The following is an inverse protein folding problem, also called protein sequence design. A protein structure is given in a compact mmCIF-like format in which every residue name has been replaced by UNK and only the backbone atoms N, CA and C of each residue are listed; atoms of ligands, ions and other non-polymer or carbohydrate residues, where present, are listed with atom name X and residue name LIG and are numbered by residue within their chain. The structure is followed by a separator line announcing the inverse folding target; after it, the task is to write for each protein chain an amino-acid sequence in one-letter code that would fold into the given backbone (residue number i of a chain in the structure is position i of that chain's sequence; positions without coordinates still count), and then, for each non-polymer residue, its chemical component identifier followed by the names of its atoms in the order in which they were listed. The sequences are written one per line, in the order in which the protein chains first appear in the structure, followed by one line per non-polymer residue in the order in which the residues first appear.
data_IF_597691670816
#
_entry.id   IF_597691670816
#
_cell.length_a   1.000
_cell.length_b   1.000
_cell.length_c   1.000
_cell.angle_alpha   90.00
_cell.angle_beta   90.00
_cell.angle_gamma   90.00
#
_symmetry.space_group_name_H-M   'P 1'
#
loop_
_entity.id
_entity.type
_entity.pdbx_description
1 polymer ?
#
# COMPACT_ATOMS: atom_id res chain seq x y z
N UNK A 1 9.49 -27.60 -75.68
CA UNK A 1 9.74 -27.76 -74.17
C UNK A 1 9.94 -26.64 -73.28
N UNK A 2 8.54 -26.57 -72.37
CA UNK A 2 8.28 -25.28 -71.14
C UNK A 2 8.31 -25.83 -70.26
N UNK A 3 9.64 -24.98 -69.22
CA UNK A 3 9.38 -25.71 -67.61
C UNK A 3 8.76 -24.44 -67.38
N UNK A 4 7.69 -24.64 -66.29
CA UNK A 4 6.84 -23.80 -65.45
C UNK A 4 7.53 -23.76 -64.40
N UNK A 5 7.84 -22.81 -63.86
CA UNK A 5 8.93 -21.89 -62.54
C UNK A 5 7.61 -22.19 -61.45
N UNK A 6 7.12 -22.72 -61.00
CA UNK A 6 5.89 -22.16 -59.67
C UNK A 6 6.90 -22.14 -58.38
N UNK A 7 6.83 -20.68 -58.24
CA UNK A 7 7.38 -20.32 -57.13
C UNK A 7 6.47 -20.74 -56.11
N UNK A 8 7.00 -21.41 -54.64
CA UNK A 8 6.06 -20.98 -53.19
C UNK A 8 6.41 -19.89 -52.69
N UNK A 9 5.00 -19.20 -52.24
CA UNK A 9 5.10 -18.22 -51.65
C UNK A 9 4.90 -18.59 -50.02
N UNK A 10 6.18 -18.17 -49.11
CA UNK A 10 6.44 -18.53 -48.19
C UNK A 10 5.28 -17.62 -46.95
N UNK A 11 4.44 -17.75 -46.68
CA UNK A 11 3.55 -16.71 -46.30
C UNK A 11 4.34 -16.83 -44.21
N UNK A 12 5.14 -15.99 -43.80
CA UNK A 12 5.73 -15.99 -42.48
C UNK A 12 4.17 -15.46 -41.58
N UNK A 13 3.72 -16.31 -41.12
CA UNK A 13 3.37 -16.15 -39.71
C UNK A 13 3.86 -15.46 -38.74
N UNK A 14 4.05 -14.25 -38.39
CA UNK A 14 4.85 -14.00 -37.36
C UNK A 14 3.82 -14.18 -35.82
N UNK A 15 4.19 -15.20 -35.40
CA UNK A 15 3.47 -15.19 -33.90
C UNK A 15 3.97 -14.60 -32.87
N UNK A 16 2.98 -13.30 -32.84
CA UNK A 16 3.17 -12.59 -31.77
C UNK A 16 2.91 -13.16 -30.30
N UNK A 17 3.98 -13.32 -29.38
CA UNK A 17 4.19 -13.65 -28.74
C UNK A 17 3.30 -12.97 -27.91
N UNK A 18 1.76 -13.04 -27.12
CA UNK A 18 1.36 -12.40 -26.12
C UNK A 18 1.72 -12.43 -24.93
N UNK A 19 2.94 -11.15 -24.65
CA UNK A 19 3.31 -11.37 -23.09
C UNK A 19 2.25 -11.24 -22.34
N UNK A 20 2.26 -12.66 -21.22
CA UNK A 20 1.71 -13.32 -20.30
C UNK A 20 1.47 -12.80 -19.04
N UNK A 21 0.76 -11.21 -19.08
CA UNK A 21 0.90 -10.94 -17.73
C UNK A 21 0.59 -11.54 -16.97
N UNK A 22 1.44 -11.77 -15.58
CA UNK A 22 1.42 -12.50 -14.37
C UNK A 22 1.23 -11.51 -13.12
N UNK A 23 0.35 -12.33 -12.19
CA UNK A 23 -0.01 -11.53 -11.61
C UNK A 23 1.80 -10.66 -10.54
N UNK A 24 2.68 -11.35 -10.42
CA UNK A 24 3.83 -10.67 -9.90
C UNK A 24 4.52 -9.71 -10.91
N UNK A 25 4.66 -10.03 -12.44
CA UNK A 25 4.42 -9.19 -12.91
C UNK A 25 4.00 -7.22 -12.65
N UNK A 26 2.41 -7.79 -12.77
CA UNK A 26 1.56 -6.83 -12.32
C UNK A 26 1.53 -5.99 -11.41
N UNK A 27 2.68 -6.35 -9.75
CA UNK A 27 2.77 -6.47 -8.62
C UNK A 27 3.89 -5.52 -9.00
N UNK A 28 4.95 -6.05 -9.71
CA UNK A 28 6.68 -5.06 -10.14
C UNK A 28 6.26 -3.93 -10.57
N UNK A 29 5.15 -4.02 -11.34
CA UNK A 29 4.58 -2.31 -12.01
C UNK A 29 3.94 -1.45 -11.28
N UNK A 30 3.27 -1.72 -10.26
CA UNK A 30 2.91 -1.24 -9.11
C UNK A 30 3.75 -0.78 -8.05
N UNK A 31 4.83 -1.75 -7.71
CA UNK A 31 5.73 -1.13 -7.39
C UNK A 31 6.69 0.16 -7.98
N UNK A 32 7.26 -0.23 -9.12
CA UNK A 32 7.99 0.61 -10.10
C UNK A 32 7.15 2.38 -9.80
N UNK A 33 6.10 2.07 -10.14
CA UNK A 33 4.65 3.19 -10.20
C UNK A 33 4.85 4.04 -8.65
N UNK A 34 5.21 3.34 -7.60
CA UNK A 34 5.14 3.55 -6.44
C UNK A 34 6.57 4.28 -5.94
N UNK A 35 7.28 3.52 -6.32
CA UNK A 35 8.97 4.27 -6.81
C UNK A 35 9.20 5.64 -7.42
N UNK A 36 8.01 5.66 -8.29
CA UNK A 36 8.23 7.18 -8.93
C UNK A 36 7.49 8.35 -8.23
N UNK A 37 6.81 8.21 -7.38
CA UNK A 37 5.75 9.09 -6.91
C UNK A 37 7.17 9.73 -5.75
N UNK A 38 6.99 11.10 -5.85
CA UNK A 38 7.46 11.87 -4.88
C UNK A 38 6.90 11.70 -3.41
N UNK A 39 5.66 12.56 -3.56
CA UNK A 39 4.71 12.37 -2.30
C UNK A 39 3.51 12.28 -3.07
N UNK A 40 2.51 12.19 -2.03
CA UNK A 40 0.94 11.88 -2.26
C UNK A 40 -0.13 12.42 -0.59
N UNK A 41 -1.25 12.53 -1.05
CA UNK A 41 -1.99 12.78 0.12
C UNK A 41 -3.19 11.93 -0.82
N UNK A 42 -3.86 11.15 0.17
CA UNK A 42 -5.31 10.90 -0.01
C UNK A 42 -6.05 10.81 1.19
N UNK A 43 -7.59 10.62 0.93
CA UNK A 43 -8.09 10.15 2.08
C UNK A 43 -8.10 8.78 2.43
N UNK A 44 -8.15 8.50 3.39
CA UNK A 44 -8.06 7.05 3.79
C UNK A 44 -9.26 6.64 4.95
N UNK A 45 -10.03 5.52 4.73
CA UNK A 45 -10.74 4.49 5.64
C UNK A 45 -9.92 3.30 6.08
N UNK A 46 -10.08 3.17 7.31
CA UNK A 46 -9.35 1.69 7.93
C UNK A 46 -10.40 0.64 9.09
N UNK A 47 -11.25 -0.07 8.71
CA UNK A 47 -12.36 -0.97 9.04
C UNK A 47 -12.20 -2.25 9.40
N UNK A 48 -12.14 -2.48 10.49
CA UNK A 48 -12.38 -4.03 11.06
C UNK A 48 -13.24 -4.53 11.95
N UNK A 49 -13.23 -5.52 12.68
CA UNK A 49 -14.42 -5.73 13.44
C UNK A 49 -14.76 -4.89 14.60
N UNK A 50 -14.18 -4.09 15.21
CA UNK A 50 -13.84 -3.37 16.14
C UNK A 50 -12.76 -1.75 16.52
N UNK A 51 -12.81 -1.64 15.50
CA UNK A 51 -12.32 -0.40 14.65
C UNK A 51 -12.81 0.67 13.47
N UNK A 52 -13.33 1.43 13.57
CA UNK A 52 -13.33 2.11 11.65
C UNK A 52 -13.02 3.36 12.32
N UNK A 53 -12.46 3.92 11.19
CA UNK A 53 -11.74 5.04 11.22
C UNK A 53 -11.42 5.51 10.15
N UNK A 54 -11.86 7.24 10.06
CA UNK A 54 -10.92 8.16 8.80
C UNK A 54 -10.59 9.15 8.92
N UNK A 55 -9.76 9.10 7.90
CA UNK A 55 -8.94 10.57 7.68
C UNK A 55 -7.76 11.15 6.56
N UNK A 56 -7.28 11.73 7.12
CA UNK A 56 -6.24 11.52 5.22
C UNK A 56 -4.75 11.81 5.87
N UNK A 57 -4.19 10.97 5.16
CA UNK A 57 -2.68 10.44 4.47
C UNK A 57 -1.90 11.87 3.74
N UNK A 58 -0.90 11.36 4.16
CA UNK A 58 0.20 12.12 3.43
C UNK A 58 1.41 11.17 3.85
N UNK A 59 1.88 11.36 1.88
CA UNK A 59 3.08 10.29 2.34
C UNK A 59 4.53 11.19 1.58
N UNK A 60 5.68 11.10 1.98
CA UNK A 60 6.62 11.70 0.73
C UNK A 60 7.82 10.96 1.33
N UNK A 61 8.49 10.56 0.22
CA UNK A 61 9.23 9.78 0.14
C UNK A 61 10.74 10.37 0.66
N UNK A 62 11.80 9.14 1.38
CA UNK A 62 11.79 8.06 1.82
C UNK A 62 10.49 7.20 2.24
N UNK A 63 10.30 8.00 3.51
CA UNK A 63 9.14 7.39 4.62
C UNK A 63 8.64 8.01 5.66
N UNK A 64 8.58 9.29 5.18
CA UNK A 64 7.64 10.23 5.55
C UNK A 64 6.37 10.03 5.74
N UNK A 65 5.37 9.74 6.84
CA UNK A 65 4.38 9.40 6.79
C UNK A 65 3.41 10.40 7.48
N UNK A 66 2.49 10.58 7.19
CA UNK A 66 1.32 11.55 8.66
C UNK A 66 -0.27 10.93 7.68
N UNK A 67 -0.98 10.92 9.23
CA UNK A 67 -2.76 10.50 9.35
C UNK A 67 -2.98 11.23 10.18
N UNK A 68 -4.02 12.18 9.51
CA UNK A 68 -4.89 13.21 10.51
C UNK A 68 -6.41 12.05 10.71
N UNK A 69 -6.56 11.82 11.89
CA UNK A 69 -7.77 10.90 11.09
C UNK A 69 -9.09 12.38 12.08
N UNK A 70 -10.17 12.28 10.90
CA UNK A 70 -11.37 12.90 11.18
C UNK A 70 -12.36 11.68 11.98
N UNK A 71 -11.99 10.66 11.93
CA UNK A 71 -12.54 9.44 12.97
C UNK A 71 -11.73 8.37 13.40
N UNK A 72 -11.58 8.14 14.91
CA UNK A 72 -11.90 9.32 15.92
C UNK A 72 -11.15 10.63 15.87
N UNK A 73 -11.91 11.92 16.44
CA UNK A 73 -11.53 13.20 15.93
C UNK A 73 -10.08 13.85 16.96
N UNK A 74 -9.17 13.96 16.11
CA UNK A 74 -7.92 14.46 16.70
C UNK A 74 -6.86 13.73 16.93
N UNK A 75 -6.87 12.07 16.58
CA UNK A 75 -6.01 11.25 16.72
C UNK A 75 -5.22 11.55 15.44
N UNK A 76 -4.09 11.44 15.58
CA UNK A 76 -2.96 10.93 14.65
C UNK A 76 -1.73 10.54 14.81
N UNK A 77 -0.99 10.41 13.57
CA UNK A 77 -0.20 8.89 13.06
C UNK A 77 0.70 9.77 12.14
N UNK A 78 2.45 10.11 12.87
CA UNK A 78 3.35 10.49 12.46
C UNK A 78 4.48 9.99 12.36
N UNK A 79 4.73 9.61 11.30
CA UNK A 79 6.52 9.64 11.24
C UNK A 79 7.31 10.41 10.61
N UNK A 80 8.30 11.13 10.80
CA UNK A 80 9.08 12.44 10.58
C UNK A 80 10.39 11.75 9.87
N UNK A 81 10.86 11.16 9.89
CA UNK A 81 11.80 9.78 9.32
C UNK A 81 12.54 9.90 10.39
N UNK A 82 12.78 9.87 11.67
CA UNK A 82 13.50 9.93 12.81
C UNK A 82 12.39 8.52 14.10
N UNK A 83 10.94 9.56 14.11
CA UNK A 83 10.26 9.29 15.30
C UNK A 83 9.18 8.68 15.10
N UNK A 84 8.27 7.67 15.54
CA UNK A 84 6.83 7.61 15.14
C UNK A 84 6.86 8.17 16.29
N UNK A 85 5.50 8.72 16.11
CA UNK A 85 4.88 9.24 17.07
C UNK A 85 2.96 9.05 17.21
N UNK A 86 2.05 8.99 17.75
CA UNK A 86 1.57 8.42 18.01
C UNK A 86 0.26 8.84 18.97
N UNK A 87 -0.90 10.23 18.57
CA UNK A 87 -1.57 10.83 20.01
C UNK A 87 -2.54 10.30 19.55
N UNK A 88 -3.06 10.00 20.65
CA UNK A 88 -4.64 8.87 21.28
C UNK A 88 -5.49 10.02 22.11
N UNK A 89 -6.25 10.57 21.68
CA UNK A 89 -6.96 11.88 22.30
C UNK A 89 -7.77 11.70 23.20
N UNK A 90 -8.54 10.39 23.21
CA UNK A 90 -9.30 10.18 24.26
C UNK A 90 -8.51 8.95 25.61
N UNK A 91 -7.51 9.19 25.63
CA UNK A 91 -6.41 8.76 26.38
C UNK A 91 -5.88 9.94 26.64
N UNK A 92 -5.80 11.20 26.56
CA UNK A 92 -4.74 11.90 26.21
C UNK A 92 -3.11 11.09 26.18
N UNK A 93 -2.57 10.43 25.09
CA UNK A 93 -1.34 10.03 25.22
C UNK A 93 -0.73 9.62 23.94
N UNK A 94 0.47 10.46 24.18
CA UNK A 94 1.44 10.19 23.31
C UNK A 94 2.40 9.21 23.57
N UNK A 95 2.36 8.19 22.47
CA UNK A 95 3.20 7.31 22.21
C UNK A 95 4.33 8.03 21.02
N UNK A 96 5.20 7.79 21.74
CA UNK A 96 6.56 7.91 20.96
C UNK A 96 7.73 7.17 20.58
N UNK A 97 8.47 6.20 19.13
CA UNK A 97 9.40 5.44 19.77
C UNK A 97 10.23 5.91 18.49
N UNK A 98 11.70 6.46 18.79
CA UNK A 98 12.96 6.48 18.19
C UNK A 98 13.35 5.66 17.87
N UNK A 99 13.08 5.04 16.30
CA UNK A 99 14.47 3.80 16.45
C UNK A 99 13.90 3.68 14.57
N UNK A 100 15.23 3.30 14.15
CA UNK A 100 14.96 2.96 12.88
C UNK A 100 13.79 2.06 12.21
N UNK A 101 13.66 0.73 13.47
CA UNK A 101 12.50 -0.07 12.80
C UNK A 101 11.63 0.18 13.19
N UNK A 102 11.29 1.78 13.77
CA UNK A 102 9.86 2.24 13.38
C UNK A 102 9.41 2.97 12.61
N UNK A 103 10.43 3.14 11.46
CA UNK A 103 10.15 3.77 10.30
C UNK A 103 9.48 2.50 9.51
N UNK A 104 10.22 1.02 9.60
CA UNK A 104 9.88 0.12 8.90
C UNK A 104 8.32 0.03 9.61
N UNK A 105 7.58 -0.02 10.68
CA UNK A 105 6.51 -0.30 11.16
C UNK A 105 5.69 0.91 10.07
N UNK A 106 6.20 1.98 10.55
CA UNK A 106 5.44 3.43 10.20
C UNK A 106 4.97 3.21 8.54
N UNK A 107 6.49 2.65 7.77
CA UNK A 107 6.31 2.79 6.56
C UNK A 107 5.70 1.40 5.58
N UNK A 108 5.36 0.30 7.05
CA UNK A 108 4.31 -0.62 6.70
C UNK A 108 2.64 -0.18 6.59
N UNK A 109 2.88 2.08 6.06
CA UNK A 109 1.64 2.26 5.07
C UNK A 109 1.86 1.40 4.13
N UNK A 110 1.24 0.47 3.52
CA UNK A 110 1.41 -1.04 2.87
C UNK A 110 0.87 -0.45 1.45
N UNK A 111 0.47 1.11 1.26
CA UNK A 111 0.31 2.22 -0.10
C UNK A 111 2.12 2.70 -0.42
N UNK A 112 3.25 1.81 -0.24
CA UNK A 112 4.48 3.12 -0.83
C UNK A 112 5.43 1.71 -1.23
N UNK A 113 6.53 2.37 -1.96
CA UNK A 113 7.71 1.56 -2.64
C UNK A 113 7.92 0.73 -1.35
N UNK A 114 8.44 1.02 -0.11
CA UNK A 114 8.94 0.28 0.89
C UNK A 114 8.03 -1.08 0.99
N UNK A 115 6.26 -0.66 1.29
CA UNK A 115 5.49 -1.54 1.83
C UNK A 115 5.24 -2.33 0.78
N UNK A 116 5.35 -2.25 -0.76
CA UNK A 116 5.61 -2.86 -1.84
C UNK A 116 6.61 -3.80 -2.21
N UNK A 117 7.91 -3.05 -1.77
CA UNK A 117 9.10 -4.47 -1.99
C UNK A 117 9.02 -5.19 -0.76
N UNK A 118 8.57 -4.93 0.35
CA UNK A 118 8.26 -5.98 1.52
C UNK A 118 7.34 -7.13 1.04
N UNK A 119 5.90 -6.63 0.44
CA UNK A 119 5.02 -7.60 0.05
C UNK A 119 5.36 -8.28 -1.37
N UNK A 120 6.55 -8.66 -2.30
CA UNK A 120 6.64 -8.68 -3.32
C UNK A 120 8.03 -10.11 -2.63
N UNK A 121 8.60 -9.90 -1.44
CA UNK A 121 9.59 -10.42 -1.16
C UNK A 121 9.00 -11.71 -0.27
N UNK A 122 7.91 -10.80 0.31
CA UNK A 122 7.50 -11.76 1.60
C UNK A 122 6.41 -12.52 1.07
N UNK A 123 5.49 -12.29 0.04
CA UNK A 123 4.51 -13.18 -0.39
C UNK A 123 4.63 -13.62 -1.61
N UNK A 124 3.47 -14.19 -2.06
CA UNK A 124 3.31 -14.79 -3.52
C UNK A 124 2.56 -14.38 -3.82
N UNK A 125 2.20 -13.37 -5.15
CA UNK A 125 0.97 -12.94 -6.16
C UNK A 125 0.56 -13.90 -6.95
N UNK A 126 -0.84 -13.42 -6.87
CA UNK A 126 -1.54 -14.49 -7.74
C UNK A 126 -3.07 -13.38 -8.01
N UNK A 127 -3.31 -13.43 -9.28
CA UNK A 127 -4.93 -12.67 -9.65
C UNK A 127 -5.97 -13.41 -8.79
N UNK A 128 -6.63 -12.76 -8.07
CA UNK A 128 -7.85 -13.16 -7.89
C UNK A 128 -8.80 -14.21 -8.77
N UNK A 129 -9.23 -12.85 -9.46
CA UNK A 129 -10.41 -13.44 -10.23
C UNK A 129 -9.98 -13.63 -12.15
N UNK A 130 -9.14 -12.65 -11.99
CA UNK A 130 -7.78 -13.11 -13.48
C UNK A 130 -7.25 -11.68 -13.43
N UNK A 131 -6.49 -11.86 -14.99
CA UNK A 131 -5.96 -10.20 -15.09
C UNK A 131 -6.77 -9.00 -15.29
N UNK A 132 -8.20 -9.39 -15.59
CA UNK A 132 -8.78 -8.38 -16.62
C UNK A 132 -9.59 -7.49 -14.88
N UNK A 133 -9.96 -6.19 -15.44
CA UNK A 133 -10.46 -5.22 -14.54
C UNK A 133 -12.18 -6.11 -13.96
N UNK A 134 -12.30 -5.86 -12.99
CA UNK A 134 -13.61 -6.15 -12.43
C UNK A 134 -14.10 -4.80 -11.24
N UNK A 135 -15.15 -4.67 -11.14
CA UNK A 135 -15.88 -3.73 -10.09
C UNK A 135 -14.97 -3.56 -9.18
N UNK A 136 -14.90 -3.00 -8.45
CA UNK A 136 -14.15 -2.99 -6.56
C UNK A 136 -15.04 -3.02 -5.92
N UNK A 137 -16.37 -3.24 -5.69
CA UNK A 137 -17.37 -3.58 -5.01
C UNK A 137 -18.49 -4.19 -6.20
N UNK A 138 -19.57 -4.53 -5.92
CA UNK A 138 -20.73 -5.19 -6.17
C UNK A 138 -21.37 -3.43 -6.93
N UNK A 139 -21.40 -2.63 -6.53
CA UNK A 139 -22.01 -1.27 -6.14
C UNK A 139 -21.05 0.00 -6.86
N UNK A 140 -20.16 -0.49 -7.12
CA UNK A 140 -18.79 0.40 -7.83
C UNK A 140 -18.85 0.37 -9.30
N UNK A 141 -18.59 1.53 -9.72
CA UNK A 141 -18.41 1.95 -11.40
C UNK A 141 -16.95 1.92 -11.67
N UNK A 142 -15.78 2.00 -10.48
CA UNK A 142 -14.68 1.75 -10.19
C UNK A 142 -14.23 0.49 -10.87
N UNK A 143 -13.29 0.30 -11.69
CA UNK A 143 -12.64 -1.07 -12.25
C UNK A 143 -11.21 -0.99 -11.52
N UNK A 144 -10.97 -2.39 -10.83
CA UNK A 144 -9.25 -2.50 -10.43
C UNK A 144 -9.09 -4.20 -10.97
N UNK A 145 -7.84 -4.28 -10.87
CA UNK A 145 -7.50 -6.04 -11.26
C UNK A 145 -7.02 -5.94 -9.64
N UNK A 146 -7.30 -7.33 -9.47
CA UNK A 146 -7.92 -7.86 -7.77
C UNK A 146 -6.72 -8.74 -7.79
N UNK A 147 -5.17 -9.03 -7.07
CA UNK A 147 -4.09 -9.65 -6.35
C UNK A 147 -4.77 -10.20 -5.24
N UNK A 148 -4.13 -11.48 -5.03
CA UNK A 148 -4.27 -12.15 -3.75
C UNK A 148 -2.71 -12.57 -3.32
N UNK A 149 -2.16 -11.88 -2.08
CA UNK A 149 -0.78 -12.15 -1.48
C UNK A 149 -0.94 -13.18 -0.50
N UNK A 150 -0.44 -14.05 -0.81
CA UNK A 150 -0.20 -15.32 0.04
C UNK A 150 1.13 -15.38 0.91
N UNK A 151 0.87 -15.33 2.19
CA UNK A 151 2.85 -15.27 2.66
C UNK A 151 3.68 -16.46 2.79
N UNK A 152 4.64 -16.18 2.38
CA UNK A 152 5.60 -17.48 2.17
C UNK A 152 6.33 -17.82 3.71
N UNK A 153 6.23 -17.09 4.54
CA UNK A 153 6.42 -17.31 5.82
C UNK A 153 5.13 -17.17 7.12
N UNK A 154 5.69 -18.17 7.89
CA UNK A 154 4.32 -17.97 9.46
C UNK A 154 5.10 -16.67 10.16
N UNK A 155 6.46 -16.00 10.01
CA UNK A 155 6.55 -14.58 10.48
C UNK A 155 5.55 -13.61 10.27
N UNK A 156 5.16 -13.76 9.01
CA UNK A 156 4.01 -12.33 8.48
C UNK A 156 3.29 -12.45 9.25
N UNK A 157 3.01 -10.99 9.74
CA UNK A 157 1.81 -10.78 10.33
C UNK A 157 0.09 -10.56 9.87
N UNK A 158 -0.06 -10.81 8.36
CA UNK A 158 -0.90 -11.38 7.56
C UNK A 158 -0.82 -12.65 6.86
N UNK A 159 -1.79 -13.25 7.20
CA UNK A 159 -1.44 -14.53 6.37
C UNK A 159 -1.74 -14.21 4.62
N UNK A 160 -2.45 -13.71 4.24
CA UNK A 160 -3.01 -12.96 3.30
C UNK A 160 -3.36 -11.63 3.11
N UNK A 161 -2.91 -11.07 2.12
CA UNK A 161 -3.50 -9.61 1.45
C UNK A 161 -3.83 -9.55 0.23
N UNK A 162 -5.14 -8.73 0.07
CA UNK A 162 -5.95 -8.93 -1.33
C UNK A 162 -5.52 -7.07 -1.65
N UNK A 163 -5.21 -6.87 -2.48
CA UNK A 163 -4.81 -5.46 -3.24
C UNK A 163 -5.50 -5.17 -4.22
N UNK A 164 -6.55 -4.36 -4.52
CA UNK A 164 -7.35 -3.29 -5.21
C UNK A 164 -6.99 -2.77 -6.21
N UNK A 165 -6.45 -2.35 -7.35
CA UNK A 165 -5.71 -1.96 -7.97
C UNK A 165 -6.26 -0.83 -9.37
N UNK A 166 -6.05 0.29 -9.55
CA UNK A 166 -6.92 0.78 -10.55
C UNK A 166 -5.40 0.65 -12.00
N UNK A 167 -6.57 -0.24 -12.56
CA UNK A 167 -5.53 -0.44 -14.23
C UNK A 167 -4.76 0.45 -14.60
N UNK A 168 -5.25 1.60 -14.93
CA UNK A 168 -4.80 2.96 -15.63
C UNK A 168 -3.71 3.61 -14.97
N UNK A 169 -3.96 3.86 -13.54
CA UNK A 169 -3.28 4.63 -12.28
C UNK A 169 -1.86 3.78 -11.89
N UNK A 170 -2.10 2.52 -11.65
CA UNK A 170 -1.37 1.64 -11.14
C UNK A 170 -1.37 1.91 -9.75
N UNK A 171 -2.47 2.67 -9.42
CA UNK A 171 -2.40 2.96 -8.06
C UNK A 171 -3.31 2.11 -6.96
N UNK A 172 -3.27 1.81 -5.64
CA UNK A 172 -4.02 0.83 -4.72
C UNK A 172 -5.46 1.89 -4.16
N UNK A 173 -6.67 1.14 -4.39
CA UNK A 173 -7.72 1.83 -3.86
C UNK A 173 -7.91 0.84 -2.72
N UNK A 174 -7.74 -0.27 -2.35
CA UNK A 174 -8.14 -1.10 -1.41
C UNK A 174 -6.90 -2.10 -0.83
N UNK A 175 -6.67 -2.07 -0.02
CA UNK A 175 -5.96 -3.31 0.81
C UNK A 175 -6.98 -3.88 1.90
N UNK A 176 -6.96 -5.21 1.52
CA UNK A 176 -7.68 -6.42 2.97
C UNK A 176 -6.25 -6.86 3.26
N UNK A 177 -6.50 -7.01 4.57
CA UNK A 177 -5.65 -8.09 5.16
C UNK A 177 -6.06 -9.02 6.30
N UNK A 178 -5.90 -10.07 6.05
CA UNK A 178 -6.28 -11.26 7.20
C UNK A 178 -5.33 -11.75 7.80
N UNK A 179 -5.30 -11.24 9.45
CA UNK A 179 -4.40 -11.30 10.18
C UNK A 179 -4.34 -13.07 10.05
N UNK A 180 -3.04 -13.34 11.67
CA UNK A 180 -2.58 -14.41 11.80
C UNK A 180 -3.95 -15.19 12.69
N UNK A 181 -4.84 -14.08 13.40
CA UNK A 181 -5.82 -14.59 14.73
C UNK A 181 -7.53 -14.53 13.98
N UNK A 182 -7.03 -14.01 12.46
CA UNK A 182 -8.32 -14.61 11.52
C UNK A 182 -9.12 -12.86 11.04
N UNK A 183 -8.56 -11.85 11.78
CA UNK A 183 -9.20 -10.64 11.81
C UNK A 183 -9.09 -10.24 10.64
N UNK A 184 -9.98 -8.99 9.80
CA UNK A 184 -10.01 -8.57 8.34
C UNK A 184 -9.76 -7.38 8.82
N UNK A 185 -8.97 -6.89 8.33
CA UNK A 185 -8.64 -5.40 8.33
C UNK A 185 -8.79 -4.50 6.80
N UNK A 186 -9.62 -3.79 6.49
CA UNK A 186 -9.94 -3.04 5.27
C UNK A 186 -9.59 -1.77 5.21
N UNK A 187 -8.50 -1.55 4.52
CA UNK A 187 -8.15 -0.34 4.13
C UNK A 187 -8.47 0.49 2.32
N UNK A 188 -9.39 1.30 2.61
CA UNK A 188 -9.55 2.08 1.32
C UNK A 188 -9.00 3.40 1.22
N UNK A 189 -8.32 4.01 -0.22
CA UNK A 189 -7.99 5.12 -0.63
C UNK A 189 -8.97 5.78 -1.23
N UNK A 190 -9.11 7.30 -1.19
CA UNK A 190 -9.42 7.94 -2.44
C UNK A 190 -9.10 9.35 -2.40
N UNK A 191 -9.15 10.28 -3.38
CA UNK A 191 -8.93 11.81 -3.48
C UNK A 191 -7.83 11.29 -3.84
N UNK A 192 -6.56 10.37 -4.19
CA UNK A 192 -4.90 10.33 -4.27
C UNK A 192 -5.03 11.57 -5.11
N UNK A 193 -4.08 12.41 -4.36
CA UNK A 193 -3.63 13.27 -5.46
C UNK A 193 -2.01 13.28 -4.99
N UNK A 194 -0.47 13.06 -6.47
CA UNK A 194 0.06 12.97 -6.19
C UNK A 194 1.57 14.32 -6.61
N UNK A 195 2.69 14.09 -6.54
CA UNK A 195 3.20 15.12 -6.35
C UNK A 195 3.09 16.57 -6.21
N UNK A 196 2.88 16.93 -5.43
CA UNK A 196 2.54 17.75 -4.51
C UNK A 196 3.31 19.02 -4.24
N UNK A 197 4.72 18.75 -4.18
CA UNK A 197 5.70 19.35 -3.77
C UNK A 197 5.67 19.10 -1.55
N UNK A 198 4.97 18.43 -0.92
CA UNK A 198 4.27 18.41 0.53
C UNK A 198 5.89 19.32 1.17
N UNK A 199 5.94 20.30 2.05
CA UNK A 199 6.63 20.59 2.89
C UNK A 199 6.94 19.64 3.88
N UNK A 200 8.45 19.24 4.01
CA UNK A 200 8.96 18.03 5.13
C UNK A 200 8.32 18.94 6.40
N UNK A 201 7.84 20.10 6.54
CA UNK A 201 7.70 20.25 8.28
C UNK A 201 5.99 20.03 8.75
N UNK A 202 5.33 19.53 7.22
CA UNK A 202 3.77 18.58 7.18
C UNK A 202 4.07 17.54 8.20
N UNK A 203 5.11 16.54 8.29
CA UNK A 203 5.47 15.35 9.18
C UNK A 203 5.89 15.37 10.42
N UNK A 204 5.88 16.37 10.84
CA UNK A 204 6.11 16.93 12.57
C UNK A 204 4.81 17.50 13.20
N UNK A 205 4.99 16.59 14.11
CA UNK A 205 3.60 16.74 15.06
C UNK A 205 3.84 17.65 16.53
N UNK A 206 3.52 18.59 16.93
CA UNK A 206 3.23 18.95 18.11
C UNK A 206 2.60 18.19 19.10
N UNK A 207 2.64 17.61 20.08
CA UNK A 207 1.58 17.06 20.73
C UNK A 207 1.21 17.86 21.49
N UNK A 208 -0.04 17.90 22.66
CA UNK A 208 -0.97 19.01 22.90
C UNK A 208 0.13 18.68 24.80
N UNK A 209 0.31 19.90 25.62
CA UNK A 209 1.19 19.82 26.34
C UNK A 209 0.80 19.36 27.88
N UNK A 210 -0.51 19.02 27.82
CA UNK A 210 -1.48 18.12 28.41
C UNK A 210 -1.33 16.88 28.31
N UNK A 211 -1.03 16.41 27.24
CA UNK A 211 -0.89 14.71 27.16
C UNK A 211 0.18 14.07 27.87
N UNK A 212 0.02 13.15 28.26
CA UNK A 212 0.59 12.32 28.77
C UNK A 212 1.99 11.49 28.03
N UNK A 213 3.14 11.39 28.18
CA UNK A 213 4.54 10.88 26.96
C UNK A 213 4.70 9.43 27.75
N UNK A 214 4.82 8.49 26.39
CA UNK A 214 5.20 6.86 26.75
C UNK A 214 6.29 7.00 25.40
N UNK A 215 7.27 7.05 25.95
CA UNK A 215 8.55 7.16 24.94
C UNK A 215 8.69 5.24 24.96
N UNK A 216 9.51 4.78 23.71
CA UNK A 216 9.65 3.29 23.13
C UNK A 216 8.56 2.29 23.58
N UNK A 217 7.34 2.53 23.09
CA UNK A 217 5.96 1.73 23.40
C UNK A 217 5.89 0.40 22.52
N UNK A 218 6.81 0.32 21.35
CA UNK A 218 6.77 -0.68 20.43
C UNK A 218 8.16 -1.71 21.13
N UNK A 219 9.33 -1.10 21.46
CA UNK A 219 10.63 -1.44 21.63
C UNK A 219 11.33 -0.61 23.05
N UNK A 220 11.60 -1.88 23.88
CA UNK A 220 12.44 -1.08 24.98
C UNK A 220 13.88 -1.38 23.88
N UNK A 221 14.49 -0.22 24.49
CA UNK A 221 16.04 0.07 24.10
C UNK A 221 16.47 -1.19 25.54
N UNK A 222 17.05 -1.74 24.60
CA UNK A 222 18.28 -3.06 25.53
C UNK A 222 19.69 -1.99 25.69
N UNK A 223 19.45 -1.81 27.42
CA UNK A 223 20.60 -1.07 27.96
C UNK A 223 22.12 -2.11 27.68
#
# INVERSE_FOLDING_TARGET
MFFSIIGFLSIGISAYAQDILTADHFLASVAERYASIKDYQAKVSIESAKVAMKGSIIHKRPNLLRIDFSQPVEQVIAYNGETLTVYLPEYRAVLSQSSPTAGKVATASLASAQGLSTMRRNYTASFTTGPDPVPLDEKSAELVIKLTLTRRSMSEGFRELKLAISPETKLIRRIEGRTIADEQVILDFSDIVLDQGIPEARFAYDSPASANRYNNFLFKEND
#
